data_IF_282096127004
#
_entry.id   IF_282096127004
#
_cell.length_a   1.000
_cell.length_b   1.000
_cell.length_c   1.000
_cell.angle_alpha   90.00
_cell.angle_beta   90.00
_cell.angle_gamma   90.00
#
_symmetry.space_group_name_H-M   'P 1'
#
loop_
_entity.id
_entity.type
_entity.pdbx_description
1 polymer ?
#
# COMPACT_ATOMS: atom_id res chain seq x y z
N UNK A 1 -30.26 0.07 -11.41
CA UNK A 1 -31.56 0.27 -12.59
C UNK A 1 -30.02 0.68 -13.75
N UNK A 2 -30.38 0.58 -14.70
CA UNK A 2 -29.26 0.53 -15.60
C UNK A 2 -29.70 2.15 -16.55
N UNK A 3 -28.81 2.81 -17.35
CA UNK A 3 -28.95 3.66 -18.27
C UNK A 3 -28.22 5.03 -18.29
N UNK A 4 -27.03 5.78 -18.87
CA UNK A 4 -26.44 5.83 -19.89
C UNK A 4 -27.78 7.16 -20.57
N UNK A 5 -26.95 8.23 -21.23
CA UNK A 5 -26.70 8.73 -22.67
C UNK A 5 -25.99 9.99 -22.74
N UNK A 6 -25.03 9.46 -23.68
CA UNK A 6 -24.93 11.26 -24.53
C UNK A 6 -25.10 12.20 -24.88
N UNK A 7 -24.60 13.64 -25.40
CA UNK A 7 -24.66 13.72 -26.61
C UNK A 7 -24.12 15.72 -26.38
N UNK A 8 -23.47 15.71 -26.92
CA UNK A 8 -22.65 16.49 -28.10
C UNK A 8 -23.23 17.21 -28.46
N UNK A 9 -23.20 18.83 -28.65
CA UNK A 9 -22.93 19.76 -29.68
C UNK A 9 -22.52 21.26 -29.85
N UNK A 10 -21.15 21.61 -30.24
CA UNK A 10 -20.92 22.70 -31.09
C UNK A 10 -21.87 23.62 -31.44
N UNK A 11 -21.61 24.91 -31.42
CA UNK A 11 -21.03 26.12 -32.15
C UNK A 11 -21.51 27.57 -31.83
N UNK A 12 -20.40 28.20 -32.24
CA UNK A 12 -20.35 29.75 -33.00
C UNK A 12 -21.30 30.47 -32.87
N UNK A 13 -21.00 31.48 -32.76
CA UNK A 13 -19.67 32.24 -33.29
C UNK A 13 -20.08 34.25 -32.69
N UNK A 14 -19.29 34.79 -32.66
CA UNK A 14 -18.71 36.41 -33.35
C UNK A 14 -19.70 37.47 -32.09
N UNK A 15 -19.17 38.47 -31.88
CA UNK A 15 -17.81 39.42 -32.27
C UNK A 15 -18.25 40.70 -31.23
N UNK A 16 -16.80 41.43 -30.79
CA UNK A 16 -16.64 42.74 -30.30
C UNK A 16 -16.89 42.98 -28.82
N UNK A 17 -16.92 44.07 -27.92
CA UNK A 17 -15.43 44.89 -28.23
C UNK A 17 -15.18 45.99 -26.79
N UNK A 18 -13.74 46.06 -26.80
CA UNK A 18 -13.39 47.00 -25.56
C UNK A 18 -14.23 47.26 -24.23
N UNK A 19 -12.82 47.41 -23.28
CA UNK A 19 -12.91 48.06 -22.42
C UNK A 19 -12.61 47.24 -20.69
N UNK A 20 -11.31 47.64 -20.30
CA UNK A 20 -11.55 47.92 -18.69
C UNK A 20 -10.91 46.71 -17.95
N UNK A 21 -9.75 46.77 -17.34
CA UNK A 21 -9.85 46.15 -15.90
C UNK A 21 -10.68 46.87 -14.77
N UNK A 22 -10.96 46.35 -13.65
CA UNK A 22 -9.90 46.86 -12.30
C UNK A 22 -9.43 45.18 -11.92
N UNK A 23 -8.23 45.60 -10.83
CA UNK A 23 -8.23 45.00 -9.45
C UNK A 23 -9.17 44.65 -8.66
N UNK A 24 -9.14 43.58 -7.76
CA UNK A 24 -9.59 43.60 -6.38
C UNK A 24 -8.97 42.94 -5.47
N UNK A 25 -8.81 44.12 -4.43
CA UNK A 25 -7.73 43.61 -3.21
C UNK A 25 -8.74 43.73 -2.33
N UNK A 26 -8.42 42.96 -0.98
CA UNK A 26 -9.01 42.00 -0.29
C UNK A 26 -10.43 41.63 0.39
N UNK A 27 -10.14 40.95 1.10
CA UNK A 27 -10.63 41.08 3.23
C UNK A 27 -10.18 39.99 4.02
N UNK A 28 -9.87 40.34 5.32
CA UNK A 28 -9.95 39.89 6.24
C UNK A 28 -10.82 39.35 6.97
N UNK A 29 -10.15 38.33 8.24
CA UNK A 29 -10.33 38.30 9.45
C UNK A 29 -9.61 37.59 10.37
N UNK A 30 -8.72 37.90 11.42
CA UNK A 30 -8.87 38.54 12.71
C UNK A 30 -9.44 37.45 13.63
N UNK A 31 -7.79 37.01 14.60
CA UNK A 31 -8.19 37.10 16.15
C UNK A 31 -9.16 35.68 16.68
N UNK A 32 -8.34 34.63 17.41
CA UNK A 32 -8.61 34.52 18.70
C UNK A 32 -7.16 33.94 19.63
N UNK A 33 -6.78 34.53 20.42
CA UNK A 33 -5.74 34.06 21.62
C UNK A 33 -6.37 33.44 22.56
N UNK A 34 -5.72 32.22 23.06
CA UNK A 34 -5.84 31.40 24.13
C UNK A 34 -4.18 31.13 25.08
N UNK A 35 -4.29 31.40 25.90
CA UNK A 35 -2.85 31.59 26.44
C UNK A 35 -2.15 29.87 27.14
N UNK A 36 -0.87 30.58 27.92
CA UNK A 36 -0.30 29.78 28.23
C UNK A 36 -0.18 28.14 28.93
N UNK A 37 0.53 27.87 29.07
CA UNK A 37 1.16 27.29 30.10
C UNK A 37 2.33 26.14 30.35
N UNK A 38 3.10 25.89 30.81
CA UNK A 38 4.98 25.88 30.81
C UNK A 38 4.86 25.03 31.95
N UNK A 39 5.32 23.55 31.64
CA UNK A 39 6.15 22.77 32.77
C UNK A 39 7.41 22.37 32.59
N UNK A 40 8.64 22.58 33.28
CA UNK A 40 9.37 22.46 33.35
C UNK A 40 10.12 21.09 33.09
N UNK A 41 11.52 21.11 33.47
CA UNK A 41 12.22 19.50 33.90
C UNK A 41 12.15 19.46 34.84
N UNK A 42 12.50 17.44 34.48
CA UNK A 42 13.49 17.24 36.06
C UNK A 42 14.12 15.47 35.43
N UNK A 43 15.50 15.80 35.10
CA UNK A 43 16.40 14.60 35.23
C UNK A 43 16.36 13.78 36.18
N UNK A 44 16.39 12.48 36.53
CA UNK A 44 18.07 11.49 36.86
C UNK A 44 18.25 10.01 36.40
N UNK A 45 19.01 9.70 36.06
CA UNK A 45 19.24 8.77 36.68
C UNK A 45 18.75 7.14 36.13
N UNK A 46 19.24 6.46 35.68
CA UNK A 46 20.15 5.40 35.94
C UNK A 46 20.62 4.05 34.92
N UNK A 47 22.10 3.75 34.85
CA UNK A 47 22.06 2.51 34.10
C UNK A 47 22.00 1.25 34.52
N UNK A 48 21.37 -0.21 33.83
CA UNK A 48 22.43 -1.46 34.11
C UNK A 48 22.45 -1.65 32.71
N UNK A 49 23.73 -2.63 32.55
CA UNK A 49 24.28 -3.44 31.74
C UNK A 49 23.50 -4.72 31.97
N UNK A 50 23.14 -5.67 30.95
CA UNK A 50 23.26 -7.15 30.81
C UNK A 50 22.68 -7.26 29.26
N UNK A 51 23.63 -7.91 28.75
CA UNK A 51 23.40 -9.38 27.58
C UNK A 51 22.59 -8.86 26.47
N UNK A 52 23.58 -9.27 25.20
CA UNK A 52 22.50 -9.60 23.79
C UNK A 52 21.13 -10.70 23.87
N UNK A 53 20.80 -10.19 23.02
CA UNK A 53 19.39 -10.87 22.73
C UNK A 53 18.91 -10.31 21.31
N UNK A 54 19.21 -11.17 20.20
CA UNK A 54 18.62 -10.76 18.97
C UNK A 54 17.44 -10.23 18.92
N UNK A 55 17.00 -8.96 17.72
CA UNK A 55 15.70 -7.65 17.90
C UNK A 55 14.34 -9.17 17.52
N UNK A 56 13.68 -9.70 17.88
CA UNK A 56 12.79 -10.46 17.79
C UNK A 56 11.69 -9.32 16.89
N UNK A 57 11.22 -9.50 15.95
CA UNK A 57 10.36 -8.26 15.26
C UNK A 57 9.09 -8.92 16.10
N UNK A 58 8.19 -7.91 17.13
CA UNK A 58 6.95 -7.82 17.73
C UNK A 58 6.51 -6.95 16.70
N UNK A 59 5.27 -7.31 16.05
CA UNK A 59 3.83 -6.78 14.93
C UNK A 59 2.50 -6.52 16.43
N UNK A 60 2.80 -5.07 16.75
CA UNK A 60 1.59 -4.78 17.20
C UNK A 60 0.10 -5.07 16.11
N UNK A 61 -1.00 -5.48 16.07
CA UNK A 61 -1.60 -5.83 15.82
C UNK A 61 -2.80 -4.52 16.16
N UNK A 62 -3.00 -3.74 15.36
CA UNK A 62 -3.91 -2.55 16.10
C UNK A 62 -5.55 -3.01 16.02
N UNK A 63 -5.83 -4.13 17.12
CA UNK A 63 -7.21 -4.15 16.93
C UNK A 63 -8.35 -3.10 17.04
N UNK A 64 -9.01 -2.58 16.37
CA UNK A 64 -10.39 -1.57 17.18
C UNK A 64 -11.15 -2.05 17.44
N UNK A 65 -11.25 -2.45 18.64
CA UNK A 65 -12.32 -2.75 19.59
C UNK A 65 -13.57 -2.14 19.94
N UNK A 66 -14.67 -2.27 19.29
CA UNK A 66 -15.68 -1.64 19.46
C UNK A 66 -15.95 -2.09 20.95
N UNK A 67 -16.23 -0.52 21.93
CA UNK A 67 -16.31 -0.98 23.74
C UNK A 67 -17.68 -0.88 23.72
N UNK A 68 -18.21 -2.47 23.98
CA UNK A 68 -19.59 -2.34 24.45
C UNK A 68 -19.48 -1.36 25.93
N UNK A 69 -20.43 -0.44 25.79
CA UNK A 69 -20.56 0.02 27.58
C UNK A 69 -21.43 -0.81 28.25
N UNK A 70 -21.15 -1.56 28.74
CA UNK A 70 -21.52 -2.42 30.05
C UNK A 70 -22.04 -1.09 31.13
N UNK A 71 -23.49 -0.78 31.99
CA UNK A 71 -23.34 -0.43 32.77
C UNK A 71 -22.66 -1.16 34.37
N UNK A 72 -22.30 0.01 35.21
CA UNK A 72 -22.37 -0.30 36.17
C UNK A 72 -23.07 -0.91 37.51
N UNK A 73 -23.10 -1.95 38.33
CA UNK A 73 -23.93 -1.73 39.58
C UNK A 73 -24.06 -0.63 40.48
N UNK A 74 -25.13 0.04 40.89
CA UNK A 74 -24.67 0.95 41.58
C UNK A 74 -25.62 0.50 42.86
N UNK A 75 -25.43 0.82 44.35
CA UNK A 75 -25.81 -0.11 45.40
C UNK A 75 -27.45 0.42 45.89
N UNK A 76 -28.04 -0.24 45.71
CA UNK A 76 -29.25 -0.07 46.35
C UNK A 76 -29.31 0.33 48.08
N UNK A 77 -30.07 1.82 48.06
CA UNK A 77 -30.44 2.08 49.36
C UNK A 77 -32.03 1.77 49.40
N UNK A 78 -32.11 0.98 50.45
CA UNK A 78 -33.88 0.64 51.04
C UNK A 78 -34.50 1.73 51.31
N UNK A 79 -35.76 2.56 50.98
CA UNK A 79 -36.46 3.46 50.87
C UNK A 79 -37.69 2.51 51.33
N UNK A 80 -38.44 2.60 52.67
CA UNK A 80 -39.62 2.32 52.89
C UNK A 80 -41.12 2.88 52.12
N UNK A 81 -41.71 2.14 51.68
CA UNK A 81 -42.55 2.47 50.39
C UNK A 81 -43.97 3.03 51.00
N UNK A 82 -44.78 4.19 50.41
CA UNK A 82 -45.81 4.42 50.93
C UNK A 82 -46.71 3.50 50.27
N UNK A 83 -47.72 2.73 50.87
CA UNK A 83 -48.52 1.97 50.25
C UNK A 83 -50.06 3.03 49.48
N UNK A 84 -50.15 2.79 48.43
CA UNK A 84 -51.81 3.66 47.71
C UNK A 84 -52.51 2.50 47.71
N UNK A 85 -53.88 2.87 48.39
CA UNK A 85 -54.95 2.27 47.78
C UNK A 85 -55.40 2.17 46.53
N UNK A 86 -55.77 0.68 45.89
CA UNK A 86 -56.53 0.49 44.65
C UNK A 86 -57.61 1.24 43.80
N UNK A 87 -57.66 1.87 42.73
CA UNK A 87 -58.66 2.17 42.55
C UNK A 87 -59.00 1.52 40.98
N UNK A 88 -59.97 0.49 40.73
CA UNK A 88 -59.86 0.05 39.77
C UNK A 88 -60.07 1.00 38.25
N UNK A 89 -59.14 0.63 37.30
CA UNK A 89 -59.34 1.13 36.14
C UNK A 89 -60.25 0.21 34.82
N UNK A 90 -60.10 0.91 34.39
CA UNK A 90 -61.62 -0.08 32.93
C UNK A 90 -60.53 -0.44 31.74
N UNK A 91 -61.02 -1.70 31.22
CA UNK A 91 -59.89 -2.30 30.37
C UNK A 91 -60.45 -1.95 29.00
N UNK A 92 -59.22 -2.16 28.30
CA UNK A 92 -59.22 -1.22 26.37
C UNK A 92 -60.44 -2.20 25.95
N UNK A 93 -60.84 -2.18 24.37
CA UNK A 93 -61.26 -2.80 23.93
C UNK A 93 -60.05 -3.89 22.78
N UNK A 94 -60.74 -5.40 22.29
CA UNK A 94 -60.28 -6.59 22.14
C UNK A 94 -59.59 -5.96 20.22
N UNK A 95 -58.40 -6.18 19.70
CA UNK A 95 -58.11 -5.64 18.49
C UNK A 95 -58.29 -6.93 17.95
N UNK A 96 -58.96 -6.91 16.56
CA UNK A 96 -59.91 -8.03 15.63
C UNK A 96 -58.14 -8.56 14.68
N UNK A 97 -58.05 -9.49 14.16
CA UNK A 97 -56.91 -10.10 13.86
C UNK A 97 -56.70 -9.74 12.50
N UNK A 98 -55.50 -9.10 11.88
CA UNK A 98 -55.03 -9.05 10.39
C UNK A 98 -55.01 -10.05 9.73
N UNK A 99 -55.04 -10.57 8.75
CA UNK A 99 -54.86 -11.50 7.87
C UNK A 99 -53.85 -11.10 7.24
N UNK A 100 -52.40 -11.53 7.63
CA UNK A 100 -51.36 -11.97 6.66
C UNK A 100 -51.07 -12.51 5.64
N UNK A 101 -50.50 -12.10 4.84
CA UNK A 101 -50.32 -12.87 3.15
C UNK A 101 -49.65 -14.35 3.71
N UNK A 102 -49.66 -15.23 2.94
CA UNK A 102 -49.64 -16.99 2.98
C UNK A 102 -48.25 -16.85 3.07
N UNK A 103 -47.38 -17.43 4.37
CA UNK A 103 -46.30 -17.46 3.78
C UNK A 103 -45.75 -18.39 2.99
N UNK A 104 -44.29 -18.36 2.03
CA UNK A 104 -44.04 -19.10 0.80
C UNK A 104 -43.76 -20.63 1.28
N UNK A 105 -44.64 -21.29 0.91
CA UNK A 105 -44.78 -22.88 1.34
C UNK A 105 -43.18 -23.46 1.27
N UNK A 106 -42.44 -23.99 1.88
CA UNK A 106 -41.13 -24.24 1.87
C UNK A 106 -40.82 -25.52 0.73
N UNK A 107 -40.46 -25.43 -0.96
CA UNK A 107 -40.27 -26.10 -1.27
C UNK A 107 -39.05 -27.26 -1.16
N UNK A 108 -39.37 -28.52 -1.15
CA UNK A 108 -39.04 -29.48 -0.63
C UNK A 108 -38.81 -30.24 -2.25
N UNK A 109 -37.68 -30.76 -2.59
CA UNK A 109 -37.29 -31.80 -3.74
C UNK A 109 -36.94 -33.20 -2.91
N UNK A 110 -37.22 -34.15 -3.97
CA UNK A 110 -36.63 -35.68 -3.87
C UNK A 110 -35.22 -35.11 -3.59
N UNK A 111 -34.55 -34.99 -4.48
CA UNK A 111 -32.80 -34.79 -4.84
C UNK A 111 -32.65 -33.52 -4.31
N UNK A 112 -32.12 -33.18 -2.68
CA UNK A 112 -31.54 -31.76 -2.73
C UNK A 112 -30.07 -32.15 -1.43
N UNK A 113 -29.57 -31.36 -1.84
CA UNK A 113 -27.86 -31.44 -0.76
C UNK A 113 -27.92 -30.18 -0.47
N UNK A 114 -27.38 -29.91 0.78
CA UNK A 114 -26.77 -29.08 1.34
C UNK A 114 -24.88 -28.85 1.80
N UNK A 115 -24.34 -28.13 1.46
CA UNK A 115 -23.21 -27.96 1.56
C UNK A 115 -22.96 -28.04 3.18
N UNK A 116 -21.76 -28.66 3.81
CA UNK A 116 -22.19 -28.56 5.38
C UNK A 116 -20.88 -28.03 5.31
N UNK A 117 -19.57 -28.50 5.08
CA UNK A 117 -17.96 -27.89 5.00
C UNK A 117 -16.89 -29.16 4.28
N UNK A 118 -15.85 -28.40 3.66
CA UNK A 118 -14.89 -28.63 3.47
C UNK A 118 -14.08 -29.71 4.85
N UNK A 119 -13.91 -30.54 4.16
CA UNK A 119 -12.93 -32.12 4.90
C UNK A 119 -11.45 -31.67 4.85
N UNK A 120 -11.40 -31.82 3.20
CA UNK A 120 -10.24 -31.48 2.89
C UNK A 120 -10.35 -31.03 1.38
N UNK A 121 -9.67 -30.37 0.74
CA UNK A 121 -8.48 -29.25 1.02
C UNK A 121 -9.66 -28.53 1.21
N UNK A 122 -9.23 -27.47 2.40
CA UNK A 122 -9.61 -26.20 2.81
C UNK A 122 -9.72 -24.66 0.89
N UNK A 123 -10.79 -23.93 1.00
CA UNK A 123 -10.53 -22.96 -0.07
C UNK A 123 -9.24 -22.40 0.15
N UNK A 124 -8.82 -22.04 -1.10
CA UNK A 124 -7.39 -21.23 -1.36
C UNK A 124 -6.31 -22.15 -0.95
N UNK A 125 -6.25 -23.21 -1.07
CA UNK A 125 -5.20 -24.08 -0.65
C UNK A 125 -4.16 -24.31 -1.59
N UNK A 126 -2.84 -23.39 -1.34
CA UNK A 126 -1.50 -24.16 -1.79
C UNK A 126 -1.14 -25.32 -2.67
N UNK A 127 -1.56 -25.53 -3.72
CA UNK A 127 -0.79 -27.30 -4.29
C UNK A 127 0.31 -26.71 -5.46
N UNK A 128 0.65 -27.71 -5.33
CA UNK A 128 2.21 -27.79 -6.47
C UNK A 128 1.47 -27.87 -8.01
N UNK A 129 2.12 -27.32 -9.13
CA UNK A 129 1.24 -27.31 -10.29
C UNK A 129 2.16 -29.42 -10.68
N UNK A 130 0.85 -30.07 -10.69
CA UNK A 130 0.83 -31.25 -11.14
C UNK A 130 0.39 -32.45 -10.05
N UNK A 131 0.41 -31.80 -8.81
CA UNK A 131 0.47 -32.15 -7.57
C UNK A 131 -0.78 -33.34 -7.36
N UNK A 132 -0.67 -34.40 -6.87
CA UNK A 132 -2.05 -34.92 -6.06
C UNK A 132 -2.43 -34.82 -5.01
N UNK A 133 -3.52 -34.31 -5.10
CA UNK A 133 -4.48 -33.94 -3.83
C UNK A 133 -5.84 -34.60 -3.84
N UNK A 134 -6.69 -35.28 -2.56
CA UNK A 134 -7.93 -35.70 -2.22
C UNK A 134 -8.51 -34.41 -1.94
N UNK A 135 -9.62 -34.59 -2.44
CA UNK A 135 -10.76 -32.85 -1.44
C UNK A 135 -11.77 -34.42 -1.15
N UNK A 136 -12.30 -33.55 -0.18
CA UNK A 136 -13.35 -34.52 0.56
C UNK A 136 -14.41 -33.21 1.24
N UNK A 137 -15.83 -33.31 0.96
CA UNK A 137 -16.12 -32.81 1.17
C UNK A 137 -17.80 -33.47 2.42
N UNK A 138 -18.14 -32.73 3.08
CA UNK A 138 -19.20 -32.94 3.85
C UNK A 138 -20.68 -32.64 3.64
N UNK A 139 -21.11 -33.63 2.80
CA UNK A 139 -22.95 -33.12 2.09
C UNK A 139 -23.74 -33.76 3.52
N UNK A 140 -25.05 -32.83 3.24
CA UNK A 140 -26.19 -33.28 4.45
C UNK A 140 -26.90 -33.26 3.04
N UNK A 141 -28.02 -34.71 2.73
CA UNK A 141 -29.06 -34.87 1.94
C UNK A 141 -30.07 -34.09 2.75
N UNK A 142 -30.67 -33.36 2.44
CA UNK A 142 -31.59 -32.19 2.64
C UNK A 142 -33.01 -32.48 1.55
N UNK A 143 -33.02 -33.90 0.91
CA UNK A 143 -34.31 -34.09 0.26
C UNK A 143 -35.00 -34.98 0.60
N UNK A 144 -35.95 -35.88 0.66
CA UNK A 144 -37.10 -36.65 0.71
C UNK A 144 -36.51 -38.25 0.46
N UNK A 145 -35.57 -37.86 -0.97
CA UNK A 145 -35.29 -39.68 -1.19
C UNK A 145 -34.06 -39.68 -0.40
N UNK A 146 -34.00 -40.84 -0.13
CA UNK A 146 -32.43 -41.76 -0.16
C UNK A 146 -31.54 -41.85 -0.81
N UNK A 147 -30.31 -41.23 -1.01
CA UNK A 147 -29.32 -41.34 -1.97
C UNK A 147 -28.42 -42.18 -1.61
N UNK A 148 -28.58 -43.28 -2.85
CA UNK A 148 -27.76 -44.59 -3.07
C UNK A 148 -26.89 -44.45 -3.74
N UNK A 149 -26.12 -46.02 -3.53
CA UNK A 149 -24.47 -46.21 -4.55
C UNK A 149 -24.71 -46.29 -5.87
N UNK A 150 -25.84 -45.81 -6.62
CA UNK A 150 -26.10 -45.74 -7.76
C UNK A 150 -25.97 -43.83 -7.77
N UNK A 151 -26.00 -43.33 -7.07
CA UNK A 151 -25.81 -41.85 -6.94
C UNK A 151 -24.65 -41.66 -6.94
N UNK A 152 -24.18 -40.15 -7.95
CA UNK A 152 -22.49 -39.96 -7.77
C UNK A 152 -22.57 -38.50 -8.02
N UNK A 153 -21.22 -38.34 -7.13
CA UNK A 153 -20.62 -37.05 -7.72
C UNK A 153 -19.96 -36.77 -8.88
N UNK A 154 -20.18 -35.55 -9.77
CA UNK A 154 -19.72 -35.32 -10.83
C UNK A 154 -19.86 -33.69 -11.04
N UNK A 155 -18.40 -34.15 -12.00
CA UNK A 155 -17.68 -32.52 -12.33
C UNK A 155 -19.06 -32.26 -13.23
N UNK A 156 -18.89 -30.21 -12.94
CA UNK A 156 -19.89 -29.85 -13.45
C UNK A 156 -19.57 -29.05 -15.02
N UNK A 157 -18.28 -27.47 -14.09
CA UNK A 157 -17.81 -27.39 -15.13
C UNK A 157 -16.72 -26.34 -14.38
N UNK A 158 -15.65 -24.79 -15.21
CA UNK A 158 -14.86 -24.60 -14.41
C UNK A 158 -13.59 -25.61 -15.37
N UNK A 159 -12.34 -25.74 -14.21
CA UNK A 159 -11.04 -26.53 -14.56
C UNK A 159 -11.01 -27.75 -14.30
N UNK A 160 -11.06 -28.54 -15.29
CA UNK A 160 -11.07 -30.21 -14.45
C UNK A 160 -9.57 -30.40 -14.23
N UNK A 161 -9.44 -30.56 -12.94
CA UNK A 161 -8.08 -31.21 -12.18
C UNK A 161 -7.95 -32.75 -12.07
N UNK A 162 -7.51 -33.19 -12.93
CA UNK A 162 -7.39 -34.71 -13.05
C UNK A 162 -7.98 -35.58 -14.15
N UNK A 163 -8.38 -37.02 -14.16
CA UNK A 163 -8.90 -37.78 -15.00
C UNK A 163 -10.51 -37.93 -14.59
N UNK A 164 -10.32 -37.83 -12.71
CA UNK A 164 -11.50 -38.46 -12.10
C UNK A 164 -12.35 -37.30 -12.49
N UNK A 165 -13.58 -37.71 -12.98
CA UNK A 165 -14.63 -36.69 -13.38
C UNK A 165 -16.08 -37.06 -12.39
N UNK A 166 -16.19 -38.28 -12.05
CA UNK A 166 -17.61 -38.87 -11.50
C UNK A 166 -16.75 -39.92 -10.39
N UNK A 167 -17.61 -39.64 -9.17
CA UNK A 167 -17.25 -41.29 -8.23
C UNK A 167 -18.78 -40.91 -7.73
N UNK A 168 -18.96 -42.31 -7.26
CA UNK A 168 -20.18 -43.13 -7.11
C UNK A 168 -20.11 -43.04 -5.31
N UNK A 169 -21.32 -42.79 -4.94
CA UNK A 169 -21.45 -42.73 -3.21
C UNK A 169 -21.00 -43.66 -2.78
N UNK A 170 -20.26 -44.50 -1.74
CA UNK A 170 -19.67 -45.28 -0.93
C UNK A 170 -20.75 -45.78 -0.13
N UNK A 171 -22.30 -45.03 0.12
CA UNK A 171 -23.31 -45.81 1.31
C UNK A 171 -24.44 -45.15 0.83
N UNK A 172 -25.54 -45.92 1.74
CA UNK A 172 -26.79 -44.82 1.58
C UNK A 172 -26.65 -43.55 2.34
N UNK A 173 -27.56 -42.65 2.37
CA UNK A 173 -27.78 -41.57 2.87
C UNK A 173 -29.20 -40.91 2.85
N UNK A 174 -29.60 -41.00 4.11
CA UNK A 174 -31.60 -41.19 4.15
C UNK A 174 -31.43 -39.48 4.31
N UNK A 175 -32.60 -39.07 4.33
CA UNK A 175 -32.96 -37.65 4.55
C UNK A 175 -32.55 -36.82 5.77
N UNK A 176 -31.68 -35.70 6.16
CA UNK A 176 -31.59 -35.53 7.52
C UNK A 176 -29.98 -35.41 7.67
N UNK A 177 -29.37 -37.03 7.22
CA UNK A 177 -27.86 -37.84 7.35
C UNK A 177 -26.87 -36.87 6.31
N UNK A 178 -25.86 -36.77 6.79
CA UNK A 178 -24.64 -36.49 6.46
C UNK A 178 -23.74 -37.25 5.65
N UNK A 179 -22.78 -37.48 4.89
CA UNK A 179 -21.79 -38.12 4.09
C UNK A 179 -20.84 -37.45 3.69
N UNK A 180 -19.56 -38.14 4.08
CA UNK A 180 -17.87 -37.59 3.12
C UNK A 180 -17.85 -38.29 2.42
N UNK A 181 -17.96 -37.35 0.88
CA UNK A 181 -17.28 -37.73 -0.30
C UNK A 181 -15.77 -37.03 -0.58
N UNK A 182 -15.10 -38.25 -1.17
CA UNK A 182 -13.74 -38.12 -0.84
C UNK A 182 -13.55 -38.44 -2.87
N UNK A 183 -12.85 -37.40 -3.68
CA UNK A 183 -12.27 -37.78 -4.55
C UNK A 183 -10.63 -37.17 -5.00
N UNK A 184 -10.02 -38.05 -5.76
CA UNK A 184 -8.74 -37.78 -6.29
C UNK A 184 -8.61 -36.94 -7.14
N UNK A 185 -7.62 -35.89 -7.20
CA UNK A 185 -7.83 -34.71 -8.19
C UNK A 185 -5.92 -34.67 -8.31
N UNK A 186 -5.52 -33.94 -9.62
CA UNK A 186 -4.55 -33.65 -9.32
C UNK A 186 -4.59 -31.89 -10.12
N UNK A 187 -3.71 -30.86 -9.77
CA UNK A 187 -3.77 -29.81 -9.56
C UNK A 187 -3.05 -29.23 -10.58
N UNK A 188 -3.58 -27.99 -11.58
CA UNK A 188 -3.13 -27.75 -13.16
C UNK A 188 -1.87 -27.85 -13.16
N UNK A 189 -1.08 -27.67 -14.57
CA UNK A 189 0.31 -27.70 -14.72
C UNK A 189 0.66 -26.43 -14.69
N UNK A 190 -0.74 -25.14 -14.76
CA UNK A 190 -0.54 -23.60 -14.81
C UNK A 190 -0.26 -23.02 -13.77
N UNK A 191 0.70 -22.75 -13.44
CA UNK A 191 0.33 -21.64 -11.84
C UNK A 191 -0.94 -20.71 -11.54
N UNK A 192 -1.34 -20.98 -10.63
CA UNK A 192 -2.69 -19.63 -10.86
C UNK A 192 -3.53 -20.10 -9.20
N UNK A 193 -4.28 -19.33 -9.74
CA UNK A 193 -5.80 -19.47 -9.03
C UNK A 193 -6.93 -20.31 -10.18
N UNK A 194 -7.27 -21.95 -9.57
CA UNK A 194 -7.81 -22.62 -10.27
C UNK A 194 -8.86 -23.09 -9.25
N UNK A 195 -10.57 -23.49 -9.89
CA UNK A 195 -11.22 -23.46 -9.00
C UNK A 195 -12.47 -24.59 -10.51
N UNK A 196 -12.50 -25.73 -9.76
CA UNK A 196 -13.67 -26.49 -10.33
C UNK A 196 -14.57 -26.82 -9.16
N UNK A 197 -16.15 -26.97 -10.91
CA UNK A 197 -17.27 -26.91 -9.98
C UNK A 197 -18.02 -28.29 -9.65
N UNK A 198 -18.63 -28.70 -8.91
CA UNK A 198 -19.42 -30.03 -8.66
C UNK A 198 -20.96 -30.10 -8.84
N UNK A 199 -21.31 -31.36 -9.22
CA UNK A 199 -23.03 -31.25 -8.36
C UNK A 199 -23.04 -33.24 -8.42
N UNK A 200 -24.19 -33.09 -7.75
CA UNK A 200 -24.42 -35.01 -7.17
C UNK A 200 -25.14 -35.14 -8.81
N UNK A 201 -25.66 -36.39 -9.25
CA UNK A 201 -26.38 -37.00 -10.11
C UNK A 201 -26.84 -38.25 -9.36
N UNK A 202 -28.27 -38.08 -9.74
CA UNK A 202 -28.98 -39.39 -9.22
C UNK A 202 -28.87 -40.48 -10.36
N UNK A 203 -29.51 -41.55 -10.13
CA UNK A 203 -29.73 -42.67 -10.46
C UNK A 203 -30.26 -43.15 -12.17
N UNK A 204 -31.07 -41.78 -12.18
CA UNK A 204 -31.67 -41.68 -13.22
C UNK A 204 -30.73 -40.62 -14.22
N UNK A 205 -29.66 -40.04 -13.93
CA UNK A 205 -28.77 -39.33 -14.57
C UNK A 205 -29.21 -37.86 -14.56
N UNK A 206 -30.01 -37.49 -13.33
CA UNK A 206 -30.50 -35.95 -13.18
C UNK A 206 -29.41 -35.52 -12.58
N UNK A 207 -28.83 -33.88 -12.71
CA UNK A 207 -28.19 -33.12 -11.62
C UNK A 207 -28.65 -32.09 -10.15
N UNK A 208 -28.37 -32.29 -9.14
CA UNK A 208 -28.90 -31.85 -8.51
C UNK A 208 -27.41 -31.43 -7.55
N UNK A 209 -27.80 -30.44 -6.55
CA UNK A 209 -27.29 -29.32 -5.85
C UNK A 209 -27.63 -28.82 -4.59
N UNK A 210 -27.42 -27.92 -4.35
CA UNK A 210 -27.68 -27.10 -3.29
C UNK A 210 -28.57 -25.85 -3.78
N UNK A 211 -28.88 -25.19 -2.67
CA UNK A 211 -29.94 -23.59 -2.73
C UNK A 211 -31.17 -24.06 -3.32
N UNK A 212 -31.87 -22.73 -3.66
CA UNK A 212 -33.63 -23.24 -3.16
C UNK A 212 -34.04 -23.71 -4.53
N UNK A 213 -33.62 -24.21 -5.51
CA UNK A 213 -33.56 -24.96 -6.62
C UNK A 213 -33.16 -25.94 -6.45
N UNK A 214 -32.31 -26.51 -5.63
CA UNK A 214 -31.61 -27.90 -5.83
C UNK A 214 -30.43 -27.67 -7.00
N UNK A 215 -29.74 -27.02 -7.75
CA UNK A 215 -29.32 -26.90 -8.60
C UNK A 215 -28.13 -26.32 -8.48
N UNK A 216 -27.33 -25.32 -7.68
CA UNK A 216 -26.30 -24.78 -7.57
C UNK A 216 -24.90 -25.48 -7.38
N UNK A 217 -23.67 -25.65 -8.12
CA UNK A 217 -22.64 -26.08 -8.15
C UNK A 217 -21.66 -26.12 -6.75
N UNK A 218 -21.17 -26.93 -5.99
CA UNK A 218 -19.85 -26.23 -4.90
C UNK A 218 -19.13 -26.42 -5.69
N UNK A 219 -17.42 -26.40 -4.50
CA UNK A 219 -16.26 -26.06 -5.62
C UNK A 219 -14.93 -26.59 -4.75
N UNK A 220 -14.01 -27.04 -5.56
CA UNK A 220 -13.06 -27.07 -4.90
C UNK A 220 -12.21 -25.89 -5.68
N UNK A 221 -11.29 -25.12 -4.36
CA UNK A 221 -10.58 -23.73 -4.89
C UNK A 221 -9.28 -24.15 -4.26
N UNK A 222 -8.14 -23.88 -5.21
CA UNK A 222 -6.82 -23.69 -5.09
C UNK A 222 -5.81 -23.06 -5.96
N UNK A 223 -4.43 -22.34 -5.28
CA UNK A 223 -3.98 -21.82 -5.90
C UNK A 223 -2.86 -22.85 -6.16
N UNK A 224 -2.41 -22.77 -7.58
CA UNK A 224 -1.75 -23.90 -8.19
C UNK A 224 -0.59 -23.33 -8.22
N UNK A 225 1.08 -24.17 -7.65
CA UNK A 225 2.50 -22.90 -7.06
C UNK A 225 3.27 -23.98 -8.28
N UNK A 226 4.26 -23.39 -8.77
CA UNK A 226 5.77 -23.70 -9.10
C UNK A 226 6.18 -24.31 -8.59
N UNK A 227 6.62 -25.73 -8.20
CA UNK A 227 7.25 -26.43 -6.76
C UNK A 227 8.78 -26.10 -6.93
N UNK A 228 9.16 -24.83 -7.33
CA UNK A 228 10.41 -24.11 -6.62
C UNK A 228 10.42 -23.53 -5.34
N UNK A 229 11.40 -24.35 -4.46
CA UNK A 229 11.23 -23.36 -2.83
C UNK A 229 10.75 -22.08 -3.20
N UNK A 230 10.59 -21.29 -2.17
CA UNK A 230 10.85 -19.74 -2.50
C UNK A 230 11.74 -19.41 -2.27
N UNK A 231 12.45 -18.58 -2.80
CA UNK A 231 13.90 -18.48 -3.11
C UNK A 231 13.88 -16.73 -3.41
N UNK A 232 14.59 -15.66 -2.34
CA UNK A 232 15.09 -14.70 -2.81
C UNK A 232 16.34 -14.40 -3.09
N UNK A 233 16.63 -13.80 -3.71
CA UNK A 233 18.50 -13.65 -4.28
C UNK A 233 18.69 -11.90 -5.12
N UNK A 234 19.73 -11.67 -4.91
CA UNK A 234 20.30 -10.42 -5.36
C UNK A 234 21.11 -10.41 -6.35
N UNK A 235 21.51 -9.90 -7.50
CA UNK A 235 22.58 -9.45 -8.35
C UNK A 235 22.51 -7.81 -8.62
N UNK A 236 23.82 -7.89 -8.86
CA UNK A 236 25.17 -8.20 -7.94
C UNK A 236 25.66 -8.50 -6.41
N UNK A 237 26.15 -8.82 -5.91
CA UNK A 237 26.45 -8.89 -4.37
C UNK A 237 27.46 -8.18 -3.59
N UNK A 238 28.06 -7.31 -4.53
CA UNK A 238 28.89 -6.35 -4.17
C UNK A 238 29.10 -5.32 -5.53
N UNK A 239 28.94 -4.21 -5.36
CA UNK A 239 29.36 -3.16 -6.22
C UNK A 239 30.07 -1.50 -5.21
N UNK A 240 30.53 -0.42 -6.12
CA UNK A 240 30.00 0.98 -5.59
C UNK A 240 29.03 1.40 -5.31
N UNK A 241 29.42 1.82 -3.99
CA UNK A 241 27.95 2.96 -3.54
C UNK A 241 27.10 3.31 -4.69
N UNK A 242 25.85 3.25 -4.71
CA UNK A 242 24.68 3.65 -5.54
C UNK A 242 24.33 2.54 -6.65
N UNK A 243 25.06 1.30 -6.90
CA UNK A 243 25.01 -0.23 -7.62
C UNK A 243 23.24 -0.28 -7.28
N UNK A 244 22.85 -0.39 -8.54
CA UNK A 244 21.22 -0.83 -8.67
C UNK A 244 21.76 -2.73 -8.72
N UNK A 245 21.29 -2.98 -7.24
CA UNK A 245 21.17 -3.97 -7.18
C UNK A 245 19.45 -5.18 -7.32
N UNK A 246 19.70 -5.59 -8.28
CA UNK A 246 18.59 -6.98 -9.14
C UNK A 246 17.83 -7.12 -7.62
N UNK A 247 17.24 -7.25 -6.73
CA UNK A 247 16.26 -8.16 -5.87
C UNK A 247 15.34 -8.80 -6.54
N UNK A 248 15.26 -10.30 -6.69
CA UNK A 248 14.30 -11.18 -7.09
C UNK A 248 13.39 -12.23 -6.30
N UNK A 249 12.34 -12.00 -6.54
CA UNK A 249 11.61 -13.02 -4.99
C UNK A 249 10.83 -14.20 -6.18
N UNK A 250 11.03 -15.41 -6.06
CA UNK A 250 9.92 -16.51 -6.89
C UNK A 250 9.35 -17.51 -5.93
N UNK A 251 8.43 -18.22 -6.57
CA UNK A 251 8.26 -19.01 -6.19
C UNK A 251 6.98 -18.90 -5.18
N UNK A 252 6.78 -17.67 -4.93
CA UNK A 252 5.38 -17.24 -4.10
C UNK A 252 4.28 -17.28 -4.46
N UNK A 253 3.28 -16.95 -3.78
CA UNK A 253 2.10 -17.10 -3.94
C UNK A 253 1.67 -15.69 -4.70
N UNK A 254 0.66 -16.11 -6.11
CA UNK A 254 0.28 -15.25 -6.96
C UNK A 254 -0.38 -13.85 -6.15
N UNK A 255 0.14 -12.67 -6.47
CA UNK A 255 -0.53 -11.63 -6.03
C UNK A 255 -0.63 -11.08 -4.52
N UNK A 256 0.84 -11.78 -4.02
CA UNK A 256 1.54 -11.56 -2.49
C UNK A 256 1.98 -10.38 -2.73
N UNK A 257 1.44 -9.38 -1.61
CA UNK A 257 2.73 -8.17 -1.35
C UNK A 257 3.99 -8.80 -0.47
N UNK A 258 4.85 -8.30 -1.51
CA UNK A 258 6.04 -8.08 -1.10
C UNK A 258 7.12 -6.54 -0.71
N UNK A 259 7.27 -6.56 0.75
CA UNK A 259 8.15 -5.58 0.94
C UNK A 259 9.75 -5.91 1.09
N UNK A 260 10.50 -4.81 0.31
CA UNK A 260 12.32 -4.98 0.60
C UNK A 260 12.56 -3.70 1.39
N UNK A 261 13.56 -4.48 2.43
CA UNK A 261 14.11 -3.62 3.37
C UNK A 261 15.41 -3.45 3.16
N UNK A 262 16.58 -2.40 3.38
CA UNK A 262 17.73 -1.90 3.37
C UNK A 262 18.56 -1.49 4.37
N UNK A 263 19.04 -2.13 4.82
CA UNK A 263 19.57 -1.63 6.37
C UNK A 263 21.07 -1.99 6.19
N UNK A 264 22.63 -1.34 7.05
CA UNK A 264 23.19 -2.28 7.96
C UNK A 264 23.19 -3.45 8.29
N UNK A 265 24.16 -4.52 8.99
CA UNK A 265 23.96 -5.37 9.60
C UNK A 265 23.68 -5.24 10.93
N UNK A 266 22.75 -5.85 11.32
CA UNK A 266 22.27 -5.53 13.30
C UNK A 266 21.74 -4.21 13.01
N UNK A 267 21.32 -3.43 11.74
CA UNK A 267 20.42 -2.49 12.38
C UNK A 267 19.09 -2.88 12.21
N UNK A 268 17.81 -1.72 12.41
CA UNK A 268 17.34 -1.89 11.78
C UNK A 268 16.55 -1.59 10.04
N UNK A 269 15.75 -2.46 9.48
CA UNK A 269 15.79 -1.99 8.05
C UNK A 269 14.76 -0.81 7.58
N UNK A 270 15.30 -0.06 6.75
CA UNK A 270 14.44 0.90 5.94
C UNK A 270 13.38 -0.13 5.36
N UNK A 271 12.45 -0.18 4.56
CA UNK A 271 11.33 -0.17 3.64
C UNK A 271 12.12 0.73 2.30
N UNK A 272 12.47 0.32 1.29
CA UNK A 272 13.26 0.95 0.11
C UNK A 272 12.34 0.87 -1.14
N UNK A 273 11.69 -0.82 -1.50
CA UNK A 273 10.54 -1.07 -2.79
C UNK A 273 8.99 -2.23 -1.80
N UNK A 274 8.32 -1.66 -2.44
CA UNK A 274 7.53 -2.50 -2.25
C UNK A 274 6.84 -3.11 -3.80
N UNK A 275 5.90 -4.28 -3.70
CA UNK A 275 4.97 -4.38 -4.59
C UNK A 275 4.22 -5.39 -4.37
N UNK A 276 4.09 -6.29 -5.42
CA UNK A 276 3.14 -8.03 -5.77
C UNK A 276 3.77 -8.53 -6.78
N UNK A 277 3.54 -9.54 -6.01
CA UNK A 277 4.57 -10.61 -7.16
C UNK A 277 3.16 -11.01 -8.37
N UNK A 278 3.56 -11.90 -9.47
CA UNK A 278 2.69 -11.30 -10.65
C UNK A 278 2.04 -13.05 -10.62
N UNK A 279 1.53 -13.49 -11.85
CA UNK A 279 1.06 -14.45 -11.91
C UNK A 279 1.55 -15.33 -11.74
N UNK A 280 2.47 -15.51 -11.93
CA UNK A 280 3.81 -16.89 -11.99
C UNK A 280 4.12 -17.04 -10.20
N UNK A 281 4.02 -15.99 -9.39
CA UNK A 281 4.41 -16.04 -8.11
C UNK A 281 5.85 -15.44 -7.93
N UNK A 282 6.67 -14.54 -8.96
CA UNK A 282 7.36 -13.66 -9.20
C UNK A 282 7.63 -12.19 -9.22
N UNK A 283 8.67 -11.22 -8.22
CA UNK A 283 8.32 -10.29 -7.98
C UNK A 283 9.91 -10.04 -8.28
N UNK A 284 9.93 -8.81 -8.97
CA UNK A 284 11.52 -8.28 -9.58
C UNK A 284 11.61 -6.97 -9.30
N UNK A 285 12.81 -6.15 -8.58
CA UNK A 285 13.23 -4.63 -7.98
C UNK A 285 14.12 -4.16 -8.45
N UNK A 286 14.72 -3.31 -8.88
CA UNK A 286 16.01 -2.50 -8.41
C UNK A 286 16.06 -1.53 -7.43
N UNK A 287 16.70 -1.67 -6.68
CA UNK A 287 17.21 -0.94 -5.08
C UNK A 287 18.63 -0.11 -5.39
N UNK A 288 19.06 0.38 -5.64
CA UNK A 288 19.85 1.47 -5.12
C UNK A 288 20.89 0.76 -3.59
N UNK A 289 21.89 0.26 -3.97
CA UNK A 289 22.83 -0.23 -2.72
C UNK A 289 23.52 1.46 -2.71
N UNK A 290 23.27 1.93 -0.95
CA UNK A 290 23.98 3.51 -0.60
C UNK A 290 24.60 3.21 0.34
N UNK A 291 26.08 3.42 0.55
CA UNK A 291 26.79 3.17 1.83
C UNK A 291 28.71 3.88 1.98
N UNK A 292 28.85 3.95 3.04
CA UNK A 292 30.30 3.93 2.98
C UNK A 292 31.15 2.89 2.23
N UNK A 293 32.94 2.97 1.69
CA UNK A 293 33.35 2.09 1.59
C UNK A 293 33.75 0.90 2.91
N UNK A 294 33.22 -0.72 2.36
CA UNK A 294 33.40 -1.59 3.19
C UNK A 294 32.23 -1.66 4.66
N UNK A 295 31.09 -0.82 4.01
CA UNK A 295 29.81 -0.88 4.84
C UNK A 295 29.15 -2.47 3.71
N UNK A 296 28.47 -3.49 5.14
CA UNK A 296 27.57 -4.81 5.05
C UNK A 296 26.55 -3.96 4.81
N UNK A 297 25.81 -4.44 3.85
CA UNK A 297 24.01 -3.50 3.83
C UNK A 297 23.69 -5.21 3.86
N UNK A 298 22.26 -4.85 4.56
CA UNK A 298 21.45 -6.46 4.48
C UNK A 298 20.14 -5.67 4.10
N UNK A 299 19.92 -6.61 2.43
CA UNK A 299 18.40 -6.94 2.30
C UNK A 299 17.27 -7.46 3.09
N UNK A 300 16.48 -7.44 3.42
CA UNK A 300 15.40 -8.40 4.43
C UNK A 300 14.21 -8.18 2.99
N UNK A 301 13.74 -9.54 2.92
CA UNK A 301 12.62 -9.34 1.98
C UNK A 301 11.41 -10.15 2.58
N UNK A 302 10.22 -9.33 2.60
CA UNK A 302 9.07 -9.78 3.37
C UNK A 302 7.87 -10.30 2.28
N UNK A 303 7.40 -11.05 2.54
CA UNK A 303 6.16 -11.73 1.72
C UNK A 303 4.87 -12.37 2.35
N UNK A 304 4.39 -11.25 2.06
CA UNK A 304 2.42 -11.75 3.01
C UNK A 304 1.65 -13.42 2.94
N UNK A 305 1.78 -13.46 4.01
CA UNK A 305 1.07 -15.04 4.21
C UNK A 305 2.41 -15.98 4.15
N UNK A 306 3.57 -15.42 4.24
CA UNK A 306 4.86 -16.87 4.32
C UNK A 306 5.75 -16.11 5.31
N UNK A 307 5.85 -17.00 6.58
CA UNK A 307 6.65 -16.90 7.84
C UNK A 307 8.32 -17.31 7.40
N UNK A 308 8.88 -16.35 8.00
CA UNK A 308 10.75 -16.28 7.97
C UNK A 308 11.17 -16.55 6.68
N UNK A 309 10.78 -15.72 5.96
CA UNK A 309 11.54 -15.53 4.42
C UNK A 309 12.86 -14.37 4.41
N UNK A 310 13.34 -14.42 5.55
CA UNK A 310 14.38 -13.84 6.32
C UNK A 310 15.57 -14.47 5.37
N UNK A 311 16.16 -14.67 4.22
CA UNK A 311 17.52 -14.90 4.16
C UNK A 311 18.38 -13.08 4.04
N UNK A 312 19.20 -13.21 5.02
CA UNK A 312 19.97 -11.57 5.28
C UNK A 312 20.84 -11.72 3.56
N UNK A 313 20.49 -11.19 2.73
CA UNK A 313 21.15 -11.19 1.17
C UNK A 313 22.21 -9.84 1.28
N UNK A 314 23.43 -10.19 1.43
CA UNK A 314 24.33 -9.37 2.21
C UNK A 314 24.80 -8.73 0.67
N UNK A 315 25.20 -7.32 0.88
CA UNK A 315 25.62 -6.44 0.15
C UNK A 315 27.02 -5.86 -0.16
N UNK A 316 28.14 -5.45 -0.31
CA UNK A 316 29.32 -5.13 0.20
C UNK A 316 29.30 -3.50 -0.88
N UNK A 317 29.59 -2.99 0.13
CA UNK A 317 30.45 -1.51 -0.55
C UNK A 317 31.53 -1.27 -0.81
N UNK A 318 32.20 -1.40 -2.18
CA UNK A 318 33.48 -2.20 -2.94
C UNK A 318 33.96 -0.87 -2.85
N UNK A 319 33.63 -0.16 -3.13
CA UNK A 319 34.09 1.71 -3.43
C UNK A 319 32.93 2.61 -3.21
N UNK A 320 33.42 3.65 -2.86
CA UNK A 320 32.91 5.19 -2.77
C UNK A 320 31.60 4.77 -4.40
N UNK A 321 30.67 6.02 -4.13
CA UNK A 321 29.94 6.69 -5.64
C UNK A 321 31.14 6.78 -6.21
N UNK A 322 32.01 6.04 -7.57
CA UNK A 322 32.71 6.53 -8.35
C UNK A 322 32.37 8.33 -7.95
N UNK A 323 33.23 8.95 -7.89
CA UNK A 323 33.12 10.25 -8.75
C UNK A 323 32.88 10.35 -9.97
N UNK A 324 31.97 10.78 -10.44
CA UNK A 324 31.79 10.29 -12.19
C UNK A 324 32.89 10.35 -12.45
N UNK A 325 33.35 9.36 -12.71
CA UNK A 325 34.55 9.54 -14.27
C UNK A 325 34.18 10.69 -15.22
N UNK A 326 35.46 11.34 -15.13
CA UNK A 326 35.27 12.70 -15.65
C UNK A 326 35.05 12.81 -17.01
N UNK A 327 33.97 12.79 -17.30
CA UNK A 327 33.38 13.70 -18.29
C UNK A 327 33.84 14.80 -18.07
N UNK A 328 34.99 15.03 -19.13
CA UNK A 328 35.50 16.48 -18.68
C UNK A 328 34.66 17.78 -17.56
N UNK A 329 35.44 17.75 -16.56
CA UNK A 329 35.15 18.55 -15.24
C UNK A 329 34.71 19.76 -15.51
N UNK A 330 34.05 20.19 -16.44
CA UNK A 330 34.05 21.43 -16.66
C UNK A 330 32.34 21.64 -16.52
N UNK A 331 32.55 22.53 -14.87
CA UNK A 331 31.59 23.17 -14.25
C UNK A 331 31.55 24.76 -15.33
N UNK A 332 30.40 24.93 -15.55
CA UNK A 332 30.24 26.22 -15.91
C UNK A 332 29.20 27.12 -15.17
N UNK A 333 29.16 28.34 -14.61
CA UNK A 333 28.80 29.54 -14.04
C UNK A 333 27.28 29.66 -15.02
N UNK A 334 26.29 29.47 -13.82
CA UNK A 334 25.02 29.51 -13.81
C UNK A 334 25.06 31.14 -13.18
N UNK A 335 24.19 32.24 -13.76
CA UNK A 335 23.84 33.35 -13.04
C UNK A 335 22.69 33.75 -12.95
N UNK A 336 21.74 34.33 -12.02
CA UNK A 336 20.13 35.07 -12.49
C UNK A 336 20.56 36.27 -11.81
N UNK A 337 20.23 37.07 -12.46
CA UNK A 337 20.46 38.66 -11.54
C UNK A 337 18.62 38.68 -10.96
N UNK A 338 17.90 37.97 -11.40
CA UNK A 338 16.01 37.79 -11.48
C UNK A 338 16.68 37.43 -10.00
N UNK A 339 17.43 36.35 -9.45
CA UNK A 339 17.25 35.81 -8.19
C UNK A 339 18.32 36.32 -7.72
N UNK A 340 19.65 37.08 -7.78
CA UNK A 340 20.71 37.82 -7.23
C UNK A 340 21.77 36.76 -6.70
N UNK A 341 21.76 35.86 -7.99
CA UNK A 341 22.90 34.58 -7.15
C UNK A 341 23.34 33.99 -8.81
N UNK A 342 24.18 33.59 -8.16
CA UNK A 342 25.51 32.33 -9.14
C UNK A 342 25.51 31.19 -8.74
N UNK A 343 25.84 30.24 -9.25
CA UNK A 343 26.35 28.66 -8.94
C UNK A 343 27.29 28.24 -9.69
N UNK A 344 27.63 27.01 -9.96
CA UNK A 344 28.17 26.45 -10.83
C UNK A 344 27.57 25.34 -11.07
N UNK A 345 27.77 24.67 -12.25
CA UNK A 345 26.97 23.21 -12.93
C UNK A 345 27.31 22.58 -13.65
N UNK A 346 27.67 21.16 -13.97
CA UNK A 346 27.73 20.91 -15.16
C UNK A 346 27.85 21.27 -16.57
N UNK A 347 29.09 21.75 -17.12
CA UNK A 347 28.58 22.59 -18.60
C UNK A 347 28.27 21.68 -19.68
N UNK A 348 27.82 20.18 -19.50
CA UNK A 348 27.16 19.85 -20.52
C UNK A 348 25.65 19.92 -20.35
N UNK A 349 25.18 19.89 -19.31
CA UNK A 349 23.74 20.46 -19.06
C UNK A 349 22.92 21.63 -19.70
N UNK A 350 21.76 21.21 -20.33
CA UNK A 350 21.28 22.15 -21.54
C UNK A 350 19.98 23.09 -20.68
N UNK A 351 19.66 24.16 -21.43
CA UNK A 351 18.45 24.74 -20.22
C UNK A 351 17.28 23.65 -21.07
N UNK A 352 16.01 24.04 -20.01
CA UNK A 352 15.02 22.66 -20.23
C UNK A 352 13.96 24.07 -20.63
N UNK A 353 13.73 24.33 -21.94
CA UNK A 353 12.42 25.64 -22.33
C UNK A 353 11.05 24.86 -21.69
N UNK A 354 10.65 26.11 -21.40
CA UNK A 354 9.53 26.30 -20.75
C UNK A 354 9.26 26.24 -19.00
N UNK A 355 10.62 26.12 -18.56
CA UNK A 355 11.09 26.51 -16.94
C UNK A 355 11.58 28.34 -17.07
N UNK A 356 10.67 29.13 -16.35
CA UNK A 356 10.88 30.84 -16.43
C UNK A 356 10.54 31.27 -17.61
N UNK A 357 9.96 32.59 -17.23
CA UNK A 357 9.87 33.62 -18.01
C UNK A 357 10.89 34.75 -18.15
N UNK A 358 10.38 35.90 -19.23
CA UNK A 358 10.58 37.18 -19.64
C UNK A 358 11.39 37.97 -18.32
N UNK A 359 11.04 37.83 -17.19
CA UNK A 359 11.55 38.47 -16.21
C UNK A 359 12.32 37.50 -15.19
N UNK A 360 12.47 36.25 -15.38
CA UNK A 360 13.27 35.45 -14.68
C UNK A 360 14.31 34.26 -14.90
N UNK A 361 14.12 35.05 -16.79
CA UNK A 361 14.99 33.76 -17.57
C UNK A 361 14.89 32.32 -17.10
N UNK A 362 15.91 31.72 -17.82
CA UNK A 362 15.72 29.84 -17.37
C UNK A 362 16.03 29.64 -15.99
N UNK A 363 15.06 28.66 -15.65
CA UNK A 363 15.14 28.57 -14.01
C UNK A 363 15.52 26.87 -14.07
N UNK A 364 15.84 26.08 -15.23
CA UNK A 364 16.05 24.89 -14.96
C UNK A 364 16.94 24.56 -16.09
N UNK A 365 17.96 23.72 -15.53
CA UNK A 365 19.15 22.87 -16.59
C UNK A 365 18.98 21.54 -16.46
N UNK A 366 19.13 20.36 -17.43
CA UNK A 366 19.23 18.94 -17.18
C UNK A 366 20.39 18.25 -18.28
N UNK A 367 20.67 16.93 -17.86
CA UNK A 367 21.49 16.60 -18.58
C UNK A 367 21.09 15.09 -18.29
N UNK A 368 21.83 13.89 -19.22
CA UNK A 368 21.99 12.25 -18.80
C UNK A 368 22.11 11.97 -17.23
N UNK A 369 22.48 12.93 -16.74
CA UNK A 369 23.08 12.52 -15.26
C UNK A 369 22.48 13.42 -14.36
N UNK A 370 21.76 14.41 -14.73
CA UNK A 370 21.36 15.18 -13.22
C UNK A 370 20.10 15.82 -13.90
N UNK A 371 20.38 17.04 -12.69
CA UNK A 371 19.07 18.13 -12.86
C UNK A 371 19.30 19.61 -12.29
N UNK A 372 19.15 20.88 -12.60
CA UNK A 372 19.10 21.76 -11.42
C UNK A 372 17.79 22.73 -11.74
N UNK A 373 17.06 23.02 -10.85
CA UNK A 373 16.33 24.04 -11.03
C UNK A 373 16.55 25.33 -9.65
N UNK A 374 16.34 26.64 -10.30
CA UNK A 374 16.03 27.55 -9.59
C UNK A 374 14.99 27.79 -8.98
N UNK A 375 14.45 28.74 -7.58
CA UNK A 375 13.26 28.91 -7.28
C UNK A 375 13.31 30.15 -5.88
N UNK A 376 12.41 30.37 -5.88
CA UNK A 376 12.48 31.81 -4.05
C UNK A 376 11.30 31.37 -3.64
N UNK A 377 10.71 31.49 -2.56
CA UNK A 377 9.66 31.41 -1.38
C UNK A 377 9.51 32.35 -0.36
N UNK A 378 8.72 32.74 0.41
CA UNK A 378 7.95 33.39 1.10
C UNK A 378 7.46 32.78 2.21
N UNK A 379 7.63 32.72 3.21
CA UNK A 379 6.92 31.81 4.39
C UNK A 379 7.95 32.36 5.77
N UNK A 380 7.06 32.31 6.72
CA UNK A 380 7.22 32.31 8.41
C UNK A 380 8.88 32.50 8.75
N UNK A 381 9.07 31.55 8.16
CA UNK A 381 10.82 30.65 9.22
C UNK A 381 11.21 29.57 8.10
N UNK A 382 12.26 29.48 7.88
CA UNK A 382 13.05 28.65 7.28
C UNK A 382 12.34 27.43 7.50
N UNK A 383 12.27 26.64 8.61
CA UNK A 383 11.95 25.48 9.10
C UNK A 383 9.95 25.06 8.46
N UNK A 384 9.52 26.03 8.34
CA UNK A 384 7.68 25.99 7.78
C UNK A 384 8.01 25.82 6.66
N UNK A 385 8.79 26.66 6.01
CA UNK A 385 9.64 26.49 4.61
C UNK A 385 10.48 24.77 3.72
N UNK A 386 10.87 24.25 4.66
CA UNK A 386 11.43 23.35 4.63
C UNK A 386 10.53 21.91 5.16
N UNK A 387 9.70 22.10 5.92
CA UNK A 387 7.93 21.11 6.20
C UNK A 387 7.20 21.28 5.11
N UNK A 388 6.97 22.66 4.78
CA UNK A 388 6.29 22.93 3.38
C UNK A 388 6.39 22.59 2.49
N UNK A 389 7.65 21.86 2.08
CA UNK A 389 8.43 21.31 0.84
C UNK A 389 8.28 19.98 0.69
N UNK A 390 8.64 19.62 2.47
CA UNK A 390 8.83 18.30 2.59
C UNK A 390 7.21 17.29 2.60
N UNK A 391 6.51 17.84 3.37
CA UNK A 391 5.12 17.79 3.60
C UNK A 391 4.19 17.81 2.63
N UNK A 392 4.23 18.21 1.17
CA UNK A 392 3.69 18.26 0.21
C UNK A 392 2.72 16.95 -0.48
N UNK A 393 1.42 17.06 -0.33
CA UNK A 393 0.88 16.38 -1.01
C UNK A 393 1.21 15.05 -2.26
N UNK A 394 1.88 15.31 -2.78
CA UNK A 394 2.37 14.72 -4.01
C UNK A 394 3.57 14.22 -3.51
N UNK A 395 4.38 14.15 -2.00
CA UNK A 395 5.68 13.35 -1.82
C UNK A 395 6.90 13.52 -2.21
N UNK A 396 7.12 14.83 -3.12
CA UNK A 396 8.08 15.07 -3.57
C UNK A 396 9.59 13.90 -3.51
N UNK A 397 9.89 14.33 -2.41
CA UNK A 397 11.16 13.94 -1.37
C UNK A 397 10.73 12.10 -0.58
N UNK A 398 9.46 11.56 -1.14
CA UNK A 398 8.75 10.19 -0.59
C UNK A 398 8.35 10.31 1.08
N UNK A 399 8.29 9.30 1.96
CA UNK A 399 7.37 9.37 2.78
C UNK A 399 8.05 10.04 4.12
N UNK A 400 9.08 9.92 4.27
CA UNK A 400 10.04 9.98 5.61
C UNK A 400 11.23 11.07 5.09
N UNK A 401 11.12 12.26 4.71
CA UNK A 401 12.56 12.92 3.88
C UNK A 401 13.39 13.13 4.94
N UNK A 402 14.28 13.24 5.01
CA UNK A 402 15.70 13.46 5.56
C UNK A 402 15.90 15.47 5.82
N UNK A 403 15.64 16.22 6.42
CA UNK A 403 15.65 17.46 6.75
C UNK A 403 17.06 18.06 7.50
N UNK A 404 18.16 18.21 6.87
CA UNK A 404 19.29 18.68 7.66
C UNK A 404 19.07 20.21 8.01
N UNK A 405 20.13 20.38 8.91
CA UNK A 405 20.56 21.99 8.75
C UNK A 405 21.75 22.13 8.53
N UNK A 406 22.01 23.33 7.52
CA UNK A 406 23.10 24.03 7.49
C UNK A 406 23.36 25.07 7.45
N UNK A 407 24.54 25.88 6.75
CA UNK A 407 24.74 27.28 6.91
C UNK A 407 25.38 27.48 5.12
N UNK A 408 24.98 27.94 3.97
CA UNK A 408 25.63 28.37 2.90
C UNK A 408 25.80 30.02 2.79
N UNK A 409 26.91 30.26 3.11
CA UNK A 409 27.55 32.08 2.89
C UNK A 409 27.30 32.16 4.47
N UNK A 410 26.96 31.60 5.53
CA UNK A 410 27.24 32.31 6.82
C UNK A 410 25.32 32.38 6.73
N UNK A 411 24.74 32.01 5.70
CA UNK A 411 23.10 32.37 5.74
C UNK A 411 22.30 30.68 6.17
N UNK A 412 21.00 31.02 6.99
CA UNK A 412 20.67 29.67 7.76
C UNK A 412 20.46 28.93 6.21
N UNK A 413 20.37 27.72 6.35
CA UNK A 413 20.03 26.94 5.40
C UNK A 413 19.22 24.98 5.52
N UNK A 414 18.11 24.60 4.94
CA UNK A 414 17.81 23.30 5.52
C UNK A 414 17.71 22.49 3.89
N UNK A 415 18.57 21.36 3.94
CA UNK A 415 18.45 20.37 2.71
C UNK A 415 17.19 19.71 3.25
N UNK A 416 16.65 19.23 2.13
CA UNK A 416 15.88 18.43 2.28
C UNK A 416 16.33 16.67 1.08
N UNK A 417 16.75 15.69 1.72
CA UNK A 417 17.07 14.64 0.91
C UNK A 417 15.62 13.98 1.08
N UNK A 418 15.86 13.21 -0.44
CA UNK A 418 14.83 12.04 -0.45
C UNK A 418 14.67 10.66 -0.15
N UNK A 419 13.59 10.17 0.69
CA UNK A 419 14.26 9.01 1.62
C UNK A 419 13.05 8.11 0.57
N UNK A 420 13.24 6.69 0.78
CA UNK A 420 12.37 5.29 0.09
C UNK A 420 11.64 5.52 -0.15
N UNK A 421 10.93 5.54 -1.24
CA UNK A 421 9.84 5.27 -1.98
C UNK A 421 9.41 6.84 -2.16
N UNK A 422 10.65 7.64 -3.07
CA UNK A 422 10.64 8.90 -3.55
C UNK A 422 9.60 8.43 -5.01
N UNK A 423 8.74 9.09 -5.36
CA UNK A 423 8.12 8.52 -6.56
C UNK A 423 9.03 8.83 -7.60
N UNK A 424 9.33 7.53 -8.72
CA UNK A 424 10.11 7.56 -9.84
C UNK A 424 10.64 8.79 -10.91
N UNK A 425 9.42 9.19 -10.93
CA UNK A 425 9.24 10.97 -12.01
C UNK A 425 9.98 12.02 -10.95
N UNK A 426 10.44 11.52 -9.92
CA UNK A 426 10.58 12.82 -9.54
C UNK A 426 12.78 12.62 -9.50
N UNK A 427 12.92 11.94 -9.77
CA UNK A 427 14.47 12.14 -10.23
C UNK A 427 15.05 12.44 -9.24
N UNK A 428 15.10 11.55 -8.09
CA UNK A 428 15.84 11.61 -6.86
C UNK A 428 16.36 13.19 -6.55
N UNK A 429 14.94 14.26 -6.61
CA UNK A 429 15.11 14.98 -6.46
C UNK A 429 15.14 15.37 -4.97
N UNK A 430 16.48 16.95 -4.70
CA UNK A 430 16.57 17.06 -2.99
C UNK A 430 16.46 18.63 -3.59
N UNK A 431 15.78 18.77 -2.15
CA UNK A 431 15.80 20.87 -2.26
C UNK A 431 16.44 21.39 -1.57
N UNK A 432 17.00 22.36 -1.65
CA UNK A 432 18.16 23.45 -0.48
C UNK A 432 17.72 24.59 -0.68
N UNK A 433 17.10 24.92 0.73
CA UNK A 433 16.38 26.00 0.84
C UNK A 433 17.49 26.95 2.17
N UNK A 434 17.56 28.67 1.30
CA UNK A 434 18.47 29.52 2.02
C UNK A 434 17.89 30.36 2.32
N UNK A 435 18.31 31.02 3.68
CA UNK A 435 17.81 32.87 3.29
C UNK A 435 18.88 33.49 2.62
N UNK A 436 17.89 34.72 2.23
CA UNK A 436 18.59 35.83 1.46
C UNK A 436 19.48 36.27 2.12
N UNK A 437 20.71 36.74 2.08
CA UNK A 437 21.33 37.54 3.26
C UNK A 437 21.51 38.76 2.71
N UNK A 438 20.05 39.71 1.93
CA UNK A 438 19.91 40.65 2.44
C UNK A 438 18.38 40.47 1.58
N UNK A 439 17.75 41.58 1.99
CA UNK A 439 16.11 42.12 1.25
C UNK A 439 16.43 41.94 -0.36
N UNK A 440 16.09 40.40 -0.86
CA UNK A 440 16.34 40.48 -2.21
C UNK A 440 15.13 41.50 -3.01
N UNK A 441 16.11 42.63 -3.99
CA UNK A 441 15.24 43.38 -4.70
C UNK A 441 14.79 42.86 -6.41
N UNK A 442 14.34 41.94 -5.85
CA UNK A 442 13.57 40.74 -6.79
C UNK A 442 12.00 41.13 -6.77
N UNK A 443 11.37 41.18 -7.89
CA UNK A 443 9.74 41.33 -8.01
C UNK A 443 8.87 41.54 -6.58
N UNK A 444 9.41 40.36 -5.58
CA UNK A 444 8.11 39.86 -4.83
C UNK A 444 9.13 39.99 -3.51
N UNK A 445 10.03 40.16 -3.43
CA UNK A 445 10.88 40.47 -2.15
C UNK A 445 11.06 38.81 -1.16
N UNK A 446 10.63 37.97 -1.62
CA UNK A 446 11.24 36.56 -1.23
C UNK A 446 11.97 36.39 0.03
N UNK A 447 12.48 35.84 1.31
CA UNK A 447 12.89 35.85 2.18
C UNK A 447 13.83 34.75 2.11
N UNK A 448 13.74 33.48 1.18
CA UNK A 448 14.35 32.52 1.11
C UNK A 448 14.44 31.98 -0.68
N UNK A 449 15.78 31.55 -1.18
CA UNK A 449 16.07 30.78 -2.64
C UNK A 449 15.76 29.48 -2.05
N UNK A 450 15.57 28.96 -3.45
CA UNK A 450 15.34 27.75 -3.01
C UNK A 450 15.97 27.28 -4.56
N UNK A 451 16.82 25.60 -4.22
CA UNK A 451 17.38 25.15 -4.99
C UNK A 451 16.87 23.69 -5.34
N UNK A 452 16.48 23.60 -6.59
CA UNK A 452 15.95 21.85 -6.41
C UNK A 452 17.48 20.93 -7.51
N UNK A 453 18.03 20.39 -7.10
CA UNK A 453 18.46 19.20 -7.99
C UNK A 453 18.73 17.96 -7.80
N UNK A 454 19.27 16.78 -8.49
CA UNK A 454 19.13 15.43 -7.91
C UNK A 454 20.21 15.45 -6.86
N UNK A 455 19.75 14.34 -5.89
CA UNK A 455 20.31 14.06 -4.67
C UNK A 455 22.17 14.06 -4.97
N UNK A 456 22.69 13.50 -5.91
CA UNK A 456 24.22 13.42 -5.76
C UNK A 456 24.58 14.55 -6.31
N UNK A 457 24.27 15.84 -6.51
CA UNK A 457 24.99 16.87 -7.02
C UNK A 457 24.75 18.07 -6.04
N UNK A 458 23.00 17.88 -5.65
CA UNK A 458 22.38 19.06 -4.93
C UNK A 458 23.55 19.99 -4.01
N UNK A 459 24.72 19.20 -3.21
CA UNK A 459 25.59 19.78 -2.17
C UNK A 459 26.78 20.05 -2.67
N UNK A 460 27.02 19.33 -4.08
CA UNK A 460 28.43 20.19 -5.30
C UNK A 460 28.01 21.46 -5.04
N UNK A 461 26.84 21.47 -6.10
CA UNK A 461 26.10 22.49 -7.01
C UNK A 461 25.66 23.80 -5.35
N UNK A 462 25.42 23.49 -4.27
CA UNK A 462 25.32 24.51 -2.85
C UNK A 462 26.46 25.11 -2.94
N UNK A 463 27.71 24.38 -2.89
CA UNK A 463 29.06 24.84 -2.20
C UNK A 463 29.02 26.10 -2.67
N UNK A 464 28.94 25.98 -4.38
CA UNK A 464 29.80 27.52 -5.23
C UNK A 464 28.44 28.12 -4.99
N UNK A 465 26.99 28.08 -4.64
CA UNK A 465 26.20 29.36 -4.53
C UNK A 465 27.14 30.30 -3.95
N UNK A 466 26.54 31.38 -4.67
CA UNK A 466 27.11 32.96 -4.57
C UNK A 466 25.52 34.27 -4.35
N UNK A 467 25.67 34.08 -3.34
CA UNK A 467 24.33 35.33 -3.50
C UNK A 467 25.44 37.26 -4.04
N UNK A 468 24.45 37.51 -5.11
CA UNK A 468 25.12 38.92 -5.80
C UNK A 468 24.55 39.66 -5.24
N UNK A 469 24.99 41.25 -4.45
CA UNK A 469 24.09 42.46 -4.30
C UNK A 469 24.05 43.13 -5.66
#
# INVERSE_FOLDING_TARGET
MLKSLFFKRKRHQKQGSIAEQPKSIGFNNLVVLIAASTVLLSSCGVIPEVNAIAPVIQFEVVSTSVSNMIPSPTPIVIIPEPSLTSTPIPLPPTSTPTLYPPTPTPKIYCDWMSFVKDITIPDGTTIKVGGAFVKTWRLKNRGTCTWTPDYALVFSNGMQMGNNIEVKLPEYVAPGNTIDISIPLTAPSTVGHHRSYWLLRNASGVLFGYGDNANKTFFVDIYAVDGSNPAVTISPSSGPSGTLVQVVASGFLPNSQVLVGLGPVNSEYGQVAQGFTNGNGDFNVQVPARGEVGLELVFAVAVQGQPGVLAPLHFYITEAIPAPTPYLDTWTTFSSPAFAISLQYPAEWQPVPGYGDSNTGVTRYGGVNGFFQIGAMDTDSIDKAAAHEAEHRLKPYGSNPTIETLQIQGQEARLILPSGGQPAGMQNQAALIVQYPFVASIVWSPRYFVLYADWPHIRTIAETLRFAH
#
